data_IF_591615675757
#
_entry.id   IF_591615675757
#
_cell.length_a   1.000
_cell.length_b   1.000
_cell.length_c   1.000
_cell.angle_alpha   90.00
_cell.angle_beta   90.00
_cell.angle_gamma   90.00
#
_symmetry.space_group_name_H-M   'P 1'
#
loop_
_entity.id
_entity.type
_entity.pdbx_description
1 polymer ?
#
# COMPACT_ATOMS: atom_id res chain seq x y z
N UNK A 1 -3.84 -16.45 32.84
CA UNK A 1 -2.70 -16.32 31.17
C UNK A 1 -4.13 -15.69 30.41
N UNK A 2 -4.41 -14.48 30.31
CA UNK A 2 -5.62 -13.84 29.79
C UNK A 2 -5.23 -13.93 28.27
N UNK A 3 -5.29 -14.48 27.04
CA UNK A 3 -5.42 -14.67 26.13
C UNK A 3 -6.80 -13.11 25.39
N UNK A 4 -6.28 -11.91 25.35
CA UNK A 4 -7.01 -11.15 25.23
C UNK A 4 -7.45 -11.81 23.52
N UNK A 5 -8.77 -12.01 23.15
CA UNK A 5 -9.27 -12.44 21.83
C UNK A 5 -9.68 -10.88 21.90
N UNK A 6 -9.12 -9.96 21.03
CA UNK A 6 -10.58 -8.71 20.31
C UNK A 6 -11.37 -9.10 19.87
N UNK A 7 -12.62 -9.14 20.87
CA UNK A 7 -14.12 -9.32 20.36
C UNK A 7 -14.34 -8.78 19.05
N UNK A 8 -15.32 -9.52 18.10
CA UNK A 8 -15.79 -9.56 16.37
C UNK A 8 -15.73 -7.85 16.59
N UNK A 9 -16.75 -7.12 17.42
CA UNK A 9 -17.35 -6.11 17.69
C UNK A 9 -16.30 -4.88 17.69
N UNK A 10 -14.92 -4.58 18.54
CA UNK A 10 -14.13 -3.98 18.38
C UNK A 10 -13.53 -4.13 16.68
N UNK A 11 -13.58 -5.27 15.88
CA UNK A 11 -12.71 -5.11 14.80
C UNK A 11 -13.76 -4.60 13.66
N UNK A 12 -15.64 -4.44 13.69
CA UNK A 12 -16.06 -3.49 13.28
C UNK A 12 -16.23 -2.16 13.10
N UNK A 13 -16.19 -1.80 14.76
CA UNK A 13 -15.62 -0.65 15.00
C UNK A 13 -14.36 0.68 14.79
N UNK A 14 -13.42 -0.54 14.26
CA UNK A 14 -12.52 -0.03 13.74
C UNK A 14 -12.55 -0.02 11.99
N UNK A 15 -13.74 -0.61 11.50
CA UNK A 15 -13.52 -0.84 10.21
C UNK A 15 -14.92 0.86 9.84
N UNK A 16 -15.03 1.09 10.54
CA UNK A 16 -15.82 2.74 10.51
C UNK A 16 -15.99 3.37 11.48
N UNK A 17 -14.79 3.96 11.90
CA UNK A 17 -14.00 5.07 12.28
C UNK A 17 -14.22 6.10 11.26
N UNK A 18 -15.40 7.00 11.81
CA UNK A 18 -15.60 8.27 11.26
C UNK A 18 -14.67 9.11 10.77
N UNK A 19 -13.59 9.58 9.56
CA UNK A 19 -12.75 10.21 9.09
C UNK A 19 -12.71 11.59 10.21
N UNK A 20 -11.71 11.49 10.41
CA UNK A 20 -11.19 13.27 11.20
C UNK A 20 -11.78 14.08 10.31
N UNK A 21 -11.54 15.54 10.42
CA UNK A 21 -11.90 16.08 9.93
C UNK A 21 -10.87 16.81 8.69
N UNK A 22 -9.08 16.62 9.22
CA UNK A 22 -8.51 16.67 8.57
C UNK A 22 -8.45 15.80 7.42
N UNK A 23 -8.67 13.94 7.73
CA UNK A 23 -9.16 13.10 6.26
C UNK A 23 -9.60 13.41 5.45
N UNK A 24 -10.93 14.20 6.36
CA UNK A 24 -12.61 13.94 5.04
C UNK A 24 -11.80 15.03 4.15
N UNK A 25 -11.16 16.01 4.69
CA UNK A 25 -10.47 17.81 3.90
C UNK A 25 -9.11 16.45 2.68
N UNK A 26 -9.13 15.83 3.07
CA UNK A 26 -7.25 15.10 2.32
C UNK A 26 -8.59 14.10 1.49
N UNK A 27 -9.39 13.81 1.50
CA UNK A 27 -10.17 13.16 1.15
C UNK A 27 -10.86 14.02 -0.24
N UNK A 28 -11.32 14.46 0.26
CA UNK A 28 -11.92 15.56 -0.60
C UNK A 28 -10.47 17.25 -1.84
N UNK A 29 -9.68 16.46 -1.21
CA UNK A 29 -8.18 17.80 -1.69
C UNK A 29 -7.97 16.67 -2.83
N UNK A 30 -7.30 15.90 -2.53
CA UNK A 30 -7.20 14.68 -3.35
C UNK A 30 -7.64 13.72 -4.08
N UNK A 31 -8.96 13.60 -3.76
CA UNK A 31 -9.73 12.81 -4.94
C UNK A 31 -9.57 11.00 -4.18
N UNK A 32 -9.49 10.51 -3.29
CA UNK A 32 -8.43 9.37 -2.73
C UNK A 32 -10.13 8.33 -2.94
N UNK A 33 -10.07 7.47 -4.04
CA UNK A 33 -11.07 6.74 -4.29
C UNK A 33 -11.58 5.27 -3.42
N UNK A 34 -10.99 5.02 -2.24
CA UNK A 34 -11.17 4.18 -1.35
C UNK A 34 -10.90 4.70 -0.14
N UNK A 35 -11.25 3.65 0.90
CA UNK A 35 -10.64 3.57 2.20
C UNK A 35 -10.32 2.26 2.79
N UNK A 36 -9.72 1.52 1.69
CA UNK A 36 -8.64 0.30 2.43
C UNK A 36 -7.55 0.96 3.19
N UNK A 37 -7.35 -0.08 4.24
CA UNK A 37 -6.33 -0.16 5.05
C UNK A 37 -5.11 -1.03 4.76
N UNK A 38 -3.99 -0.94 4.49
CA UNK A 38 -2.65 -1.73 4.36
C UNK A 38 -1.91 -1.66 5.73
N UNK A 39 -1.54 -2.67 6.34
CA UNK A 39 -0.24 -2.48 7.00
C UNK A 39 0.70 -3.69 6.68
N UNK A 40 2.00 -3.00 6.95
CA UNK A 40 3.29 -3.58 6.28
C UNK A 40 4.04 -4.11 7.41
N UNK A 41 4.19 -5.31 7.87
CA UNK A 41 4.73 -5.73 9.44
C UNK A 41 5.91 -5.70 8.87
N UNK A 42 6.55 -5.94 7.46
CA UNK A 42 8.06 -6.64 7.33
C UNK A 42 8.52 -7.29 7.61
N UNK A 43 7.66 -8.41 7.44
CA UNK A 43 8.14 -9.54 7.99
C UNK A 43 7.99 -10.65 6.56
N UNK A 44 8.75 -11.61 6.60
CA UNK A 44 9.18 -12.52 5.17
C UNK A 44 8.66 -14.02 6.07
N UNK A 45 7.04 -14.32 5.64
CA UNK A 45 6.76 -15.89 5.95
C UNK A 45 7.83 -16.47 5.36
N UNK A 46 8.61 -16.65 4.04
CA UNK A 46 9.49 -17.62 3.22
C UNK A 46 10.14 -16.66 2.42
N UNK A 47 11.79 -16.88 2.18
CA UNK A 47 12.29 -16.14 1.42
C UNK A 47 11.29 -15.51 0.06
N UNK A 48 11.77 -14.39 -0.25
CA UNK A 48 11.25 -13.73 -1.07
C UNK A 48 9.54 -13.41 -1.14
N UNK A 49 9.12 -13.93 -0.02
CA UNK A 49 7.22 -13.61 0.17
C UNK A 49 7.26 -12.57 1.19
N UNK A 50 6.80 -11.29 0.81
CA UNK A 50 6.35 -10.08 1.32
C UNK A 50 4.79 -10.62 2.07
N UNK A 51 4.90 -10.24 3.60
CA UNK A 51 3.86 -10.70 3.68
C UNK A 51 3.34 -9.06 4.35
N UNK A 52 2.27 -8.51 3.49
CA UNK A 52 0.81 -7.36 4.30
C UNK A 52 -0.57 -7.73 4.08
N UNK A 53 -1.25 -7.32 4.73
CA UNK A 53 -2.42 -7.05 5.71
C UNK A 53 -2.48 -6.16 4.68
N UNK A 54 -3.88 -6.48 4.43
CA UNK A 54 -4.71 -5.52 3.18
C UNK A 54 -6.04 -5.47 3.96
N UNK A 55 -7.09 -4.31 4.39
CA UNK A 55 -7.76 -4.71 5.79
C UNK A 55 -7.86 -5.56 6.83
N UNK A 56 -8.40 -7.23 6.68
CA UNK A 56 -8.73 -8.05 7.38
C UNK A 56 -7.79 -9.27 7.07
N UNK A 57 -7.23 -9.20 5.71
CA UNK A 57 -6.76 -10.17 4.94
C UNK A 57 -4.95 -9.80 4.86
N UNK A 58 -4.44 -10.82 4.87
CA UNK A 58 -2.85 -11.77 5.08
C UNK A 58 -2.91 -11.98 3.23
N UNK A 59 -1.88 -11.07 2.49
CA UNK A 59 -1.51 -11.44 1.18
C UNK A 59 -0.28 -11.53 1.14
N UNK A 60 0.39 -12.19 0.18
CA UNK A 60 1.71 -12.50 0.13
C UNK A 60 2.19 -11.85 -1.23
N UNK A 61 3.56 -10.98 -1.59
CA UNK A 61 4.26 -10.22 -2.72
C UNK A 61 5.41 -10.71 -2.50
N UNK A 62 5.46 -10.88 -4.47
CA UNK A 62 6.87 -11.34 -4.68
C UNK A 62 7.67 -10.07 -4.65
N UNK A 63 8.93 -10.21 -4.28
CA UNK A 63 9.83 -8.74 -4.15
C UNK A 63 9.55 -7.22 -5.23
N UNK A 64 9.58 -8.17 -6.24
CA UNK A 64 9.18 -6.62 -7.45
C UNK A 64 7.80 -6.18 -7.44
N UNK A 65 6.77 -6.57 -6.65
CA UNK A 65 5.51 -6.28 -6.44
C UNK A 65 5.19 -5.40 -5.01
N UNK A 66 6.04 -5.78 -4.23
CA UNK A 66 5.93 -5.89 -3.02
C UNK A 66 7.19 -4.15 -2.95
N UNK A 67 8.15 -3.93 -3.39
CA UNK A 67 8.71 -3.11 -3.85
C UNK A 67 7.97 -1.85 -4.39
N UNK A 68 7.71 -1.89 -5.62
CA UNK A 68 7.04 -1.42 -6.35
C UNK A 68 4.97 -0.85 -5.41
N UNK A 69 5.04 -1.48 -4.65
CA UNK A 69 3.76 -0.95 -3.36
C UNK A 69 4.58 -0.79 -2.47
N UNK A 70 5.67 -0.54 -2.05
CA UNK A 70 6.01 0.23 -1.29
C UNK A 70 6.59 1.41 -1.67
N UNK A 71 7.00 1.80 -2.51
CA UNK A 71 7.71 2.71 -3.49
C UNK A 71 6.21 3.78 -3.37
N UNK A 72 4.98 3.50 -3.81
CA UNK A 72 3.86 3.76 -3.88
C UNK A 72 3.41 4.46 -2.57
N UNK A 73 3.79 3.81 -1.76
CA UNK A 73 3.53 3.65 -0.50
C UNK A 73 4.23 5.17 0.17
N UNK A 74 5.56 5.14 -0.06
CA UNK A 74 6.74 6.11 0.50
C UNK A 74 5.77 7.14 -0.40
N UNK A 75 5.65 7.33 -0.99
CA UNK A 75 5.25 8.74 -2.76
C UNK A 75 3.86 8.97 -1.50
N UNK A 76 2.77 8.49 -1.61
CA UNK A 76 1.92 8.64 -0.75
C UNK A 76 2.10 9.65 0.80
N UNK A 77 3.10 8.93 1.42
CA UNK A 77 3.41 9.68 2.40
C UNK A 77 3.82 10.98 2.80
N UNK A 78 4.82 10.79 1.52
CA UNK A 78 4.89 12.28 1.24
C UNK A 78 3.86 13.90 1.22
N UNK A 79 2.49 13.55 1.10
CA UNK A 79 1.56 13.99 1.73
C UNK A 79 1.02 14.91 0.28
N UNK A 80 1.19 14.63 -0.97
CA UNK A 80 1.53 15.40 -2.24
C UNK A 80 0.46 14.35 -3.03
N UNK A 81 -1.00 13.73 -2.01
CA UNK A 81 -1.50 13.26 -2.99
C UNK A 81 -0.89 11.77 -3.45
N UNK A 82 0.43 11.29 -3.68
CA UNK A 82 1.09 10.34 -4.19
C UNK A 82 1.43 9.69 -5.61
N UNK A 83 1.02 10.69 -6.11
CA UNK A 83 1.01 10.26 -7.85
C UNK A 83 2.66 10.19 -8.21
N UNK A 84 3.06 9.22 -8.94
CA UNK A 84 4.19 8.92 -9.67
C UNK A 84 4.32 8.69 -11.21
N UNK A 85 5.02 8.99 -11.66
CA UNK A 85 4.99 8.93 -13.05
C UNK A 85 5.93 7.54 -13.55
N UNK A 86 4.93 7.02 -14.94
CA UNK A 86 5.18 5.60 -14.85
C UNK A 86 7.01 5.60 -15.18
N UNK A 87 7.45 6.93 -16.18
CA UNK A 87 9.07 7.18 -16.19
C UNK A 87 10.02 6.97 -15.11
N UNK A 88 9.26 7.98 -14.38
CA UNK A 88 9.83 7.74 -12.68
C UNK A 88 10.23 6.15 -12.55
N UNK A 89 8.91 5.46 -12.32
CA UNK A 89 8.85 3.88 -11.99
C UNK A 89 9.87 2.85 -12.72
N UNK A 90 9.98 3.35 -13.95
CA UNK A 90 11.21 2.86 -15.15
C UNK A 90 12.47 3.60 -14.32
N UNK A 91 12.85 4.45 -14.40
CA UNK A 91 14.13 4.75 -14.22
C UNK A 91 15.00 4.19 -12.91
N UNK A 92 13.69 3.97 -11.83
CA UNK A 92 13.89 3.40 -10.51
C UNK A 92 14.01 1.98 -10.57
N UNK A 93 13.69 0.82 -11.69
CA UNK A 93 13.90 -0.12 -12.09
C UNK A 93 12.94 -0.58 -11.10
N UNK A 94 11.90 -0.09 -10.93
CA UNK A 94 10.53 -0.97 -10.18
C UNK A 94 9.53 -1.19 -11.14
N UNK A 95 9.40 -1.25 -12.75
CA UNK A 95 8.97 -2.02 -13.93
C UNK A 95 9.97 -1.70 -14.87
N UNK A 96 9.43 -3.12 -15.61
CA UNK A 96 10.44 -3.37 -17.08
C UNK A 96 10.57 -2.39 -17.89
N UNK A 97 9.86 -1.79 -18.32
CA UNK A 97 9.39 -0.52 -19.39
C UNK A 97 8.30 0.23 -19.41
N UNK A 98 8.71 1.34 -19.19
CA UNK A 98 7.55 2.46 -19.25
C UNK A 98 6.11 2.09 -19.57
N UNK A 99 5.85 1.49 -21.20
CA UNK A 99 4.89 0.60 -21.43
C UNK A 99 4.20 -0.31 -21.28
N UNK A 100 4.80 -1.17 -20.54
CA UNK A 100 4.60 -2.34 -19.87
C UNK A 100 3.60 -2.09 -18.37
N UNK A 101 2.46 -2.42 -18.67
CA UNK A 101 1.50 -2.93 -18.16
C UNK A 101 1.28 -3.62 -17.03
N UNK A 102 1.92 -4.78 -17.27
CA UNK A 102 2.32 -5.92 -16.27
C UNK A 102 1.99 -6.13 -14.65
N UNK A 103 3.16 -4.97 -14.57
CA UNK A 103 3.48 -4.99 -13.27
C UNK A 103 2.24 -4.63 -12.27
N UNK A 104 1.87 -3.03 -13.12
CA UNK A 104 0.36 -3.04 -12.35
C UNK A 104 -1.22 -3.95 -12.43
N UNK A 105 -1.21 -4.32 -13.48
CA UNK A 105 -2.37 -5.84 -13.40
C UNK A 105 -1.80 -6.71 -12.60
N UNK A 106 -0.71 -7.20 -12.52
CA UNK A 106 -0.19 -8.31 -11.67
C UNK A 106 -0.53 -7.62 -9.90
N UNK A 107 0.04 -6.80 -9.89
CA UNK A 107 -0.09 -6.01 -8.46
C UNK A 107 -1.96 -5.74 -7.86
N UNK A 108 -2.67 -5.13 -9.40
CA UNK A 108 -3.97 -5.30 -9.05
C UNK A 108 -4.87 -6.61 -8.56
N UNK A 109 -4.11 -7.71 -9.67
CA UNK A 109 -4.78 -8.73 -9.02
C UNK A 109 -4.31 -9.90 -8.29
N UNK A 110 -3.29 -9.30 -7.51
CA UNK A 110 -2.93 -9.96 -6.39
C UNK A 110 -3.67 -9.41 -5.03
N UNK A 111 -4.43 -7.81 -5.30
CA UNK A 111 -4.75 -6.97 -4.43
C UNK A 111 -6.43 -7.21 -4.27
N UNK A 112 -7.15 -7.71 -5.33
CA UNK A 112 -8.18 -7.32 -5.49
C UNK A 112 -9.00 -8.07 -4.56
N UNK A 113 -8.96 -9.50 -4.11
CA UNK A 113 -9.91 -10.35 -3.13
C UNK A 113 -9.61 -10.04 -1.91
N UNK A 114 -8.72 -8.76 -1.61
CA UNK A 114 -8.59 -8.37 -0.16
C UNK A 114 -8.92 -6.62 -0.09
N UNK A 115 -9.77 -6.22 -0.87
CA UNK A 115 -10.12 -4.81 -0.95
C UNK A 115 -11.73 -4.90 -0.63
N UNK A 116 -11.83 -3.65 0.39
CA UNK A 116 -13.80 -3.63 0.66
C UNK A 116 -14.40 -4.12 -0.50
N UNK A 117 -14.15 -3.37 -1.54
CA UNK A 117 -14.98 -3.42 -2.70
C UNK A 117 -14.90 -4.07 -4.12
N UNK A 118 -13.55 -4.87 -3.61
CA UNK A 118 -12.64 -5.90 -5.09
C UNK A 118 -12.80 -4.79 -6.17
N UNK A 119 -12.15 -3.46 -6.02
CA UNK A 119 -11.98 -2.58 -7.29
C UNK A 119 -9.77 -2.71 -6.85
N UNK A 120 -9.85 -2.93 -7.51
CA UNK A 120 -8.49 -2.82 -7.48
C UNK A 120 -7.44 -1.59 -8.21
N UNK A 121 -8.65 -0.80 -9.49
CA UNK A 121 -8.79 0.39 -10.05
C UNK A 121 -8.55 1.50 -9.44
N UNK A 122 -9.30 1.14 -8.49
CA UNK A 122 -9.52 2.28 -7.28
C UNK A 122 -8.53 2.56 -5.95
N UNK A 123 -7.91 1.23 -5.83
CA UNK A 123 -7.28 0.98 -4.74
C UNK A 123 -5.60 1.39 -5.19
N UNK A 124 -4.86 1.40 -6.25
CA UNK A 124 -3.95 1.09 -7.34
C UNK A 124 -4.91 2.12 -8.39
N UNK A 125 -4.74 3.38 -8.42
CA UNK A 125 -5.15 4.37 -9.37
C UNK A 125 -4.54 4.74 -10.57
N UNK A 126 -4.89 4.94 -11.61
CA UNK A 126 -4.29 5.06 -12.43
C UNK A 126 -5.13 6.50 -13.10
N UNK A 127 -4.85 7.74 -13.53
CA UNK A 127 -4.81 9.32 -13.55
C UNK A 127 -5.50 8.80 -15.14
N UNK A 128 -5.39 8.36 -15.86
CA UNK A 128 -5.24 8.18 -17.51
C UNK A 128 -4.21 9.12 -18.12
N UNK A 129 -2.99 9.64 -17.44
CA UNK A 129 -2.26 10.04 -17.65
C UNK A 129 -0.51 9.74 -17.74
N UNK A 130 -0.61 8.50 -17.60
CA UNK A 130 0.24 7.64 -17.18
C UNK A 130 1.00 7.48 -15.87
N UNK A 131 0.76 8.38 -14.45
CA UNK A 131 0.65 8.04 -13.58
C UNK A 131 -0.07 7.12 -12.72
N UNK A 132 0.48 6.66 -11.64
CA UNK A 132 0.40 5.78 -10.26
C UNK A 132 0.25 6.57 -9.08
N UNK A 133 -1.25 5.82 -8.25
CA UNK A 133 -0.88 5.84 -6.88
C UNK A 133 -1.55 4.95 -6.00
N UNK A 134 -1.20 5.02 -4.85
CA UNK A 134 -2.59 4.06 -3.65
C UNK A 134 -3.18 5.79 -3.63
N UNK A 135 -4.99 4.80 -3.58
CA UNK A 135 -5.86 6.02 -3.94
C UNK A 135 -6.63 5.92 -2.66
N UNK A 136 -5.49 6.17 -1.27
CA UNK A 136 -6.18 5.89 0.34
C UNK A 136 -5.64 6.87 1.12
N UNK A 137 -6.58 7.65 2.03
CA UNK A 137 -5.72 8.26 3.15
C UNK A 137 -4.29 7.85 3.21
N UNK A 138 -3.04 8.71 3.32
CA UNK A 138 -1.86 8.11 3.80
C UNK A 138 -1.98 7.60 5.33
N UNK A 139 -2.85 7.91 5.97
CA UNK A 139 -3.01 7.66 7.88
C UNK A 139 -3.68 5.88 7.92
N UNK A 140 -4.24 5.26 6.28
CA UNK A 140 -4.76 4.05 5.76
C UNK A 140 -3.56 3.38 5.65
N UNK A 141 -2.65 3.67 5.53
CA UNK A 141 -0.99 2.96 5.48
C UNK A 141 -0.17 2.85 6.67
N UNK A 142 -0.18 1.95 6.94
CA UNK A 142 0.53 1.75 8.43
C UNK A 142 1.84 0.90 8.27
N UNK A 143 2.64 0.48 8.69
CA UNK A 143 4.40 -0.43 8.47
C UNK A 143 5.08 -0.45 9.94
N UNK A 144 6.04 -1.57 9.80
CA UNK A 144 6.84 -1.80 11.12
C UNK A 144 7.84 -1.06 10.55
N UNK A 145 8.17 0.07 10.45
CA UNK A 145 9.65 0.54 9.99
C UNK A 145 11.04 0.05 10.78
N UNK A 146 10.84 -0.27 11.62
CA UNK A 146 12.04 -1.00 12.62
C UNK A 146 12.33 -2.31 11.79
N UNK A 147 11.39 -3.39 11.42
CA UNK A 147 11.39 -4.68 10.69
C UNK A 147 11.94 -4.42 9.00
N UNK A 148 11.22 -3.32 8.34
CA UNK A 148 11.62 -2.83 7.25
C UNK A 148 12.97 -2.54 7.06
N UNK A 149 13.62 -1.95 8.07
CA UNK A 149 15.08 -1.38 7.84
C UNK A 149 16.34 -2.38 8.25
N UNK A 150 15.50 -3.72 8.79
CA UNK A 150 16.08 -4.84 9.12
C UNK A 150 16.36 -5.96 7.86
N UNK A 151 15.47 -4.96 6.60
CA UNK A 151 14.79 -6.55 5.86
C UNK A 151 16.21 -7.02 4.68
N UNK A 152 15.45 -8.06 4.38
CA UNK A 152 17.08 -8.80 3.43
C UNK A 152 16.98 -7.99 1.97
N UNK A 153 16.53 -7.49 1.82
CA UNK A 153 16.67 -7.03 0.17
C UNK A 153 17.10 -5.63 0.72
N UNK A 154 17.62 -5.09 -0.06
CA UNK A 154 18.14 -3.66 0.02
C UNK A 154 17.23 -2.71 -0.61
N UNK A 155 17.07 -2.95 -1.33
CA UNK A 155 15.57 -1.66 -1.76
C UNK A 155 14.79 -1.34 -0.44
N UNK A 156 14.26 -2.41 -0.30
CA UNK A 156 13.21 -2.28 0.90
C UNK A 156 13.95 -1.30 2.02
N UNK A 157 15.10 -1.72 2.22
CA UNK A 157 15.63 -1.27 3.62
C UNK A 157 16.11 0.48 2.83
N UNK A 158 16.30 0.75 1.87
CA UNK A 158 16.26 2.26 0.99
C UNK A 158 15.03 3.09 1.02
N UNK A 159 13.93 2.47 0.65
CA UNK A 159 12.48 2.74 0.77
C UNK A 159 12.27 3.20 2.60
N UNK A 160 12.36 2.16 3.39
CA UNK A 160 11.78 2.26 4.77
C UNK A 160 12.62 3.34 5.32
N UNK A 161 13.77 3.66 4.65
CA UNK A 161 14.49 5.36 5.47
C UNK A 161 13.85 6.40 4.94
N UNK A 162 13.51 6.24 4.05
CA UNK A 162 12.12 7.41 3.26
C UNK A 162 10.60 7.60 3.49
N UNK A 163 10.42 6.05 4.57
CA UNK A 163 9.01 6.53 5.43
C UNK A 163 9.37 7.59 6.54
N UNK A 164 8.72 8.39 6.95
CA UNK A 164 8.29 9.42 8.20
C UNK A 164 8.72 8.43 9.32
#
# INVERSE_FOLDING_TARGET
MVSEFLQPEQSEILRSAPLSKAQALDYQRFEFLCHDRMHVPGTLPTKRSNLIHLNDNPLRLGDALFVLLLYLAVELKKGEGGWVDKITLWEKELVSSPDSYQAYSNLRNTLTGSLLKKDAAAFIQNDGSKRYRISTHPDCISYDKAKLLDHADQRVKALARELP
#
